data_IF_961383081686
#
_entry.id   IF_961383081686
#
_cell.length_a   1.000
_cell.length_b   1.000
_cell.length_c   1.000
_cell.angle_alpha   90.00
_cell.angle_beta   90.00
_cell.angle_gamma   90.00
#
_symmetry.space_group_name_H-M   'P 1'
#
loop_
_entity.id
_entity.type
_entity.pdbx_description
1 polymer ?
#
# COMPACT_ATOMS: atom_id res chain seq x y z
N UNK A 1 -9.04 -2.28 -15.69
CA UNK A 1 -8.55 -3.36 -14.54
C UNK A 1 -9.37 -3.02 -13.55
N UNK A 2 -9.46 -4.22 -12.96
CA UNK A 2 -10.28 -3.72 -11.57
C UNK A 2 -8.88 -3.78 -10.71
N UNK A 3 -9.07 -2.22 -9.78
CA UNK A 3 -7.90 -1.71 -8.97
C UNK A 3 -7.32 -3.13 -7.95
N UNK A 4 -6.12 -2.90 -7.26
CA UNK A 4 -5.72 -3.83 -6.05
C UNK A 4 -6.48 -3.12 -5.02
N UNK A 5 -7.63 -3.76 -4.72
CA UNK A 5 -8.91 -3.91 -3.37
C UNK A 5 -9.16 -5.06 -3.53
N UNK A 6 -8.45 -5.59 -2.26
CA UNK A 6 -9.07 -7.04 -1.54
C UNK A 6 -10.44 -6.98 -1.01
N UNK A 7 -10.79 -5.57 -0.25
CA UNK A 7 -11.96 -4.54 0.14
C UNK A 7 -13.14 -4.85 -0.29
N UNK A 8 -13.18 -4.81 -1.22
CA UNK A 8 -14.10 -4.75 -2.32
C UNK A 8 -14.36 -6.33 -2.54
N UNK A 9 -13.70 -7.26 -2.01
CA UNK A 9 -13.96 -8.76 -2.34
C UNK A 9 -14.66 -9.59 -1.36
N UNK A 10 -14.88 -8.65 -0.42
CA UNK A 10 -15.20 -9.29 0.98
C UNK A 10 -16.67 -9.14 1.37
N UNK A 11 -17.54 -10.07 1.98
CA UNK A 11 -18.37 -9.58 2.01
C UNK A 11 -19.13 -8.60 2.87
N UNK A 12 -20.32 -7.87 1.96
CA UNK A 12 -20.86 -6.17 2.36
C UNK A 12 -20.13 -6.12 4.40
N UNK A 13 -20.51 -6.68 5.32
CA UNK A 13 -21.23 -6.84 6.31
C UNK A 13 -18.97 -6.47 6.97
N UNK A 14 -18.49 -7.67 6.30
CA UNK A 14 -17.03 -7.57 6.34
C UNK A 14 -16.16 -6.29 6.43
N UNK A 15 -16.56 -6.21 4.90
CA UNK A 15 -15.85 -4.86 4.76
C UNK A 15 -16.82 -3.77 5.16
N UNK A 16 -17.93 -3.53 5.55
CA UNK A 16 -18.18 -2.65 6.93
C UNK A 16 -17.78 -2.33 7.75
N UNK A 17 -17.09 -4.21 8.38
CA UNK A 17 -16.37 -3.67 10.13
C UNK A 17 -15.31 -3.41 9.63
N UNK A 18 -14.33 -3.39 8.67
CA UNK A 18 -13.05 -3.19 8.37
C UNK A 18 -12.85 -1.51 8.35
N UNK A 19 -14.18 -1.15 7.44
CA UNK A 19 -13.89 0.60 7.25
C UNK A 19 -14.30 1.06 8.40
N UNK A 20 -15.38 1.00 9.45
CA UNK A 20 -15.61 1.09 10.91
C UNK A 20 -14.21 1.56 11.42
N UNK A 21 -13.31 0.69 11.41
CA UNK A 21 -11.78 0.74 12.12
C UNK A 21 -10.95 1.51 11.58
N UNK A 22 -11.39 1.41 10.12
CA UNK A 22 -9.78 2.57 9.82
C UNK A 22 -10.54 3.75 10.13
N UNK A 23 -8.85 4.63 10.30
CA UNK A 23 -8.68 5.95 10.27
C UNK A 23 -8.24 6.92 9.10
N UNK A 24 -8.79 7.92 9.01
CA UNK A 24 -8.96 8.94 7.89
C UNK A 24 -7.19 8.82 8.08
N UNK A 25 -6.22 9.48 7.38
CA UNK A 25 -5.30 10.04 7.34
C UNK A 25 -4.59 10.96 6.01
N UNK A 26 -3.78 12.28 6.36
CA UNK A 26 -3.52 12.83 5.26
C UNK A 26 -1.99 12.85 5.64
N UNK A 27 -1.47 12.72 4.16
CA UNK A 27 -0.12 12.23 4.07
C UNK A 27 0.61 13.59 2.86
N UNK A 28 1.34 14.13 3.35
CA UNK A 28 1.94 15.35 2.46
C UNK A 28 2.50 14.77 1.81
N UNK A 29 2.49 15.24 0.31
CA UNK A 29 3.22 15.05 -1.17
C UNK A 29 4.74 14.75 -1.16
N UNK A 30 5.27 14.03 -1.51
CA UNK A 30 6.71 13.41 -1.63
C UNK A 30 6.85 12.78 -0.25
N UNK A 31 6.16 12.34 0.53
CA UNK A 31 6.44 11.78 2.01
C UNK A 31 6.12 9.85 1.56
N UNK A 32 6.82 9.51 1.83
CA UNK A 32 7.44 7.98 1.84
C UNK A 32 6.35 7.21 3.44
N UNK A 33 5.20 6.70 2.17
CA UNK A 33 4.66 5.73 3.75
C UNK A 33 5.33 4.43 4.51
N UNK A 34 6.25 4.34 3.41
CA UNK A 34 7.24 2.64 3.79
C UNK A 34 8.18 2.82 2.87
N UNK A 35 9.17 2.10 3.10
CA UNK A 35 10.03 1.66 2.23
C UNK A 35 11.14 0.37 2.91
N UNK A 36 11.81 -0.26 2.13
CA UNK A 36 12.53 -1.55 2.08
C UNK A 36 13.06 -1.75 3.56
N UNK A 37 12.60 -2.79 4.55
CA UNK A 37 13.11 -3.14 5.74
C UNK A 37 12.11 -2.43 6.68
N UNK A 38 11.05 -1.90 6.49
CA UNK A 38 10.26 -1.29 7.41
C UNK A 38 9.45 -2.30 7.77
N UNK A 39 8.96 -2.23 9.34
CA UNK A 39 8.30 -3.00 9.99
C UNK A 39 6.47 -2.35 8.78
N UNK A 40 6.03 -3.29 8.24
CA UNK A 40 4.58 -2.79 8.19
C UNK A 40 3.79 -3.40 8.62
N UNK A 41 2.89 -2.37 9.59
CA UNK A 41 1.87 -3.10 10.53
C UNK A 41 0.31 -2.37 10.06
N UNK A 42 0.05 -1.72 9.29
CA UNK A 42 -0.91 -0.82 9.05
C UNK A 42 -1.08 -1.16 7.19
N UNK A 43 -2.55 -1.57 6.98
CA UNK A 43 -2.72 -1.10 5.13
C UNK A 43 -3.52 0.10 4.86
N UNK A 44 -3.52 0.90 3.52
CA UNK A 44 -3.73 1.47 3.51
C UNK A 44 -4.56 1.51 2.21
N UNK A 45 -6.19 2.16 2.10
CA UNK A 45 -7.19 2.18 1.02
C UNK A 45 -6.84 3.57 0.70
N UNK A 46 -6.36 4.31 -0.43
CA UNK A 46 -6.92 5.70 -1.13
C UNK A 46 -7.58 6.25 -1.08
N UNK A 47 -8.04 7.26 -0.49
CA UNK A 47 -9.31 7.73 -0.83
C UNK A 47 -9.51 8.90 -2.03
N UNK A 48 -8.43 9.60 -2.10
CA UNK A 48 -7.68 10.43 -2.83
C UNK A 48 -6.02 10.90 -3.02
N UNK A 49 -5.99 11.23 -4.44
CA UNK A 49 -4.32 11.33 -4.61
C UNK A 49 -4.04 10.31 -5.06
N UNK A 50 -2.79 10.45 -5.04
CA UNK A 50 -1.96 8.52 -5.87
C UNK A 50 -0.93 8.44 -4.97
N UNK A 51 -0.27 7.19 -4.85
CA UNK A 51 1.02 6.60 -4.58
C UNK A 51 1.74 6.24 -5.28
N UNK A 52 3.12 6.31 -5.52
CA UNK A 52 3.70 5.15 -6.32
C UNK A 52 4.45 4.76 -5.21
N UNK A 53 4.52 3.66 -6.15
CA UNK A 53 5.17 2.26 -5.80
C UNK A 53 6.76 2.46 -6.74
N UNK A 54 8.07 2.19 -6.13
CA UNK A 54 9.02 2.01 -6.48
C UNK A 54 9.99 1.66 -6.13
N UNK A 55 11.18 0.59 -6.57
CA UNK A 55 12.48 0.22 -6.16
C UNK A 55 13.51 0.93 -6.48
N UNK A 56 14.38 0.63 -5.57
CA UNK A 56 16.02 1.26 -5.57
C UNK A 56 17.25 0.37 -6.61
N UNK A 57 17.34 0.30 -7.25
CA UNK A 57 18.57 -0.14 -8.06
C UNK A 57 19.87 -0.22 -7.06
N UNK A 58 21.01 -1.31 -7.16
CA UNK A 58 22.50 -1.04 -6.40
C UNK A 58 22.82 0.22 -6.71
N UNK A 59 22.72 0.75 -7.86
CA UNK A 59 23.02 2.28 -7.90
C UNK A 59 21.99 3.21 -7.61
N UNK A 60 21.56 3.06 -7.24
CA UNK A 60 20.42 4.08 -5.75
C UNK A 60 19.55 4.80 -7.25
N UNK A 61 19.20 4.15 -8.33
CA UNK A 61 17.76 4.76 -9.30
C UNK A 61 16.80 4.26 -8.85
N UNK A 62 15.92 5.38 -8.73
CA UNK A 62 14.50 5.41 -8.36
C UNK A 62 14.07 4.30 -10.03
N UNK A 63 13.45 3.18 -10.06
CA UNK A 63 12.73 2.34 -10.80
C UNK A 63 11.27 2.44 -10.64
N UNK A 64 10.11 2.99 -10.77
CA UNK A 64 8.79 3.42 -11.13
C UNK A 64 8.01 1.84 -11.37
N UNK A 65 7.40 1.21 -10.67
CA UNK A 65 6.68 0.27 -10.58
C UNK A 65 5.17 0.09 -11.08
N UNK A 66 4.67 0.96 -10.19
CA UNK A 66 3.09 0.67 -10.10
C UNK A 66 2.59 2.58 -9.90
N UNK A 67 1.75 2.98 -10.08
CA UNK A 67 0.88 4.14 -9.20
C UNK A 67 -0.68 3.95 -9.39
N UNK A 68 -1.06 3.64 -7.91
CA UNK A 68 -2.00 3.69 -6.98
C UNK A 68 -2.75 4.75 -7.17
N UNK A 69 -4.44 4.60 -7.41
CA UNK A 69 -4.85 5.33 -7.27
C UNK A 69 -6.01 5.39 -6.56
N UNK A 70 -7.32 6.04 -6.43
CA UNK A 70 -8.54 5.94 -5.22
C UNK A 70 -8.92 4.24 -5.39
N UNK A 71 -9.55 4.46 -3.84
CA UNK A 71 -9.95 2.90 -4.13
C UNK A 71 -8.52 1.95 -4.03
N UNK A 72 -7.36 1.98 -4.24
CA UNK A 72 -6.65 1.12 -4.51
C UNK A 72 -5.96 1.04 -2.77
N UNK A 73 -5.36 -0.20 -2.76
CA UNK A 73 -5.15 -0.97 -1.24
C UNK A 73 -3.27 -0.87 -1.60
N UNK A 74 -2.45 -0.08 -0.49
CA UNK A 74 -1.47 -0.17 -0.92
C UNK A 74 -0.76 -0.78 0.62
N UNK A 75 0.16 -1.09 1.11
CA UNK A 75 1.13 -2.24 1.75
C UNK A 75 0.22 -3.67 2.90
N UNK A 76 -0.71 -3.97 1.99
CA UNK A 76 -1.30 -5.21 1.79
C UNK A 76 -0.61 -6.34 1.86
N UNK A 77 0.67 -6.65 1.53
CA UNK A 77 1.42 -7.85 1.17
C UNK A 77 2.09 -7.86 2.63
N UNK A 78 1.83 -9.36 3.44
CA UNK A 78 2.40 -9.50 4.26
C UNK A 78 4.00 -10.05 2.88
N UNK A 79 4.96 -9.33 3.17
CA UNK A 79 6.18 -10.51 3.25
C UNK A 79 6.34 -11.39 4.33
N UNK A 80 5.97 -12.86 3.68
CA UNK A 80 6.03 -13.91 4.95
C UNK A 80 6.68 -13.41 5.85
N UNK A 81 6.21 -13.96 7.15
CA UNK A 81 7.16 -13.57 8.11
C UNK A 81 8.68 -13.96 8.73
N UNK A 82 9.30 -14.47 7.42
CA UNK A 82 10.56 -14.87 7.19
C UNK A 82 11.53 -13.94 6.44
N UNK A 83 10.91 -13.46 5.55
CA UNK A 83 11.61 -12.64 4.57
C UNK A 83 11.43 -11.33 4.35
N UNK A 84 12.82 -10.63 4.15
CA UNK A 84 12.78 -8.89 4.31
C UNK A 84 12.34 -9.17 2.82
N UNK A 85 11.37 -7.20 2.57
CA UNK A 85 10.94 -7.17 1.14
C UNK A 85 12.31 -6.88 0.07
N UNK A 86 11.67 -7.89 -1.35
CA UNK A 86 12.71 -8.04 -2.27
C UNK A 86 13.70 -6.76 -2.49
N UNK A 87 14.69 -7.19 -2.12
CA UNK A 87 15.64 -6.20 -2.73
C UNK A 87 16.04 -6.62 -4.12
N UNK A 88 14.93 -5.83 -4.82
CA UNK A 88 15.31 -5.97 -6.25
C UNK A 88 15.95 -4.36 -6.35
#
# INVERSE_FOLDING_TARGET
MKGFNWIDELSPQVRDSILRCARPRTVADSKILYQSGDRVTEVFQIVSGAIRKCILTEDGQEVLLYVYGPGDIVADAPVTDDEPSPSH
#
